data_IF_140237115340
#
_entry.id   IF_140237115340
#
_cell.length_a   1.000
_cell.length_b   1.000
_cell.length_c   1.000
_cell.angle_alpha   90.00
_cell.angle_beta   90.00
_cell.angle_gamma   90.00
#
_symmetry.space_group_name_H-M   'P 1'
#
loop_
_entity.id
_entity.type
_entity.pdbx_description
1 polymer ?
#
# COMPACT_ATOMS: atom_id res chain seq x y z
N UNK A 1 23.89 -11.34 4.97
CA UNK A 1 22.33 -10.79 5.96
C UNK A 1 23.35 -9.49 6.50
N UNK A 2 22.71 -8.47 6.65
CA UNK A 2 23.16 -7.39 7.16
C UNK A 2 23.15 -7.10 8.99
N UNK A 3 23.90 -7.31 9.44
CA UNK A 3 23.89 -7.32 11.04
C UNK A 3 23.11 -6.38 11.59
N UNK A 4 22.91 -6.52 12.74
CA UNK A 4 21.66 -5.75 13.27
C UNK A 4 22.35 -4.16 13.84
N UNK A 5 23.17 -4.64 13.97
CA UNK A 5 24.29 -3.36 14.61
C UNK A 5 24.27 -2.31 13.56
N UNK A 6 25.18 -2.50 12.78
CA UNK A 6 24.62 -1.91 10.97
C UNK A 6 24.13 -1.55 10.00
N UNK A 7 22.77 -1.73 11.08
CA UNK A 7 20.96 -1.00 10.06
C UNK A 7 20.36 -0.15 10.83
N UNK A 8 19.74 0.65 10.76
CA UNK A 8 19.25 1.93 10.88
C UNK A 8 17.34 1.24 10.43
N UNK A 9 16.59 0.93 11.76
CA UNK A 9 15.72 0.59 12.05
C UNK A 9 14.61 1.60 11.51
N UNK A 10 13.84 2.08 10.99
CA UNK A 10 12.61 3.04 10.85
C UNK A 10 11.15 2.35 10.45
N UNK A 11 10.15 3.29 10.76
CA UNK A 11 8.95 3.49 10.07
C UNK A 11 8.69 4.60 10.37
N UNK A 12 8.24 4.95 8.91
CA UNK A 12 7.28 6.03 8.26
C UNK A 12 6.15 5.92 8.76
N UNK A 13 5.66 7.18 9.74
CA UNK A 13 4.61 7.41 9.90
C UNK A 13 4.17 8.70 9.09
N UNK A 14 3.01 8.66 8.32
CA UNK A 14 2.41 9.45 7.99
C UNK A 14 1.56 10.05 9.33
N UNK A 15 0.97 11.80 9.42
CA UNK A 15 -0.15 11.91 9.67
C UNK A 15 -1.61 10.96 9.43
N UNK A 16 -2.58 11.02 9.75
CA UNK A 16 -3.65 9.89 9.45
C UNK A 16 -4.28 10.55 8.39
N UNK A 17 -4.85 11.35 8.33
CA UNK A 17 -5.69 11.94 7.50
C UNK A 17 -4.74 12.42 6.10
N UNK A 18 -3.68 13.00 5.95
CA UNK A 18 -2.56 12.91 5.04
C UNK A 18 -2.38 11.49 4.57
N UNK A 19 -2.31 10.56 5.31
CA UNK A 19 -2.23 8.90 4.43
C UNK A 19 -3.47 8.34 3.96
N UNK A 20 -4.56 9.05 4.26
CA UNK A 20 -6.26 8.65 3.93
C UNK A 20 -5.84 9.58 2.34
N UNK A 21 -6.03 10.64 2.17
CA UNK A 21 -5.42 11.33 1.37
C UNK A 21 -4.32 11.15 0.29
N UNK A 22 -3.34 10.45 0.39
CA UNK A 22 -2.23 10.30 -0.31
C UNK A 22 -2.85 8.16 -0.85
N UNK A 23 -3.28 8.14 -0.08
CA UNK A 23 -3.84 6.57 -0.76
C UNK A 23 -4.63 7.01 -1.77
N UNK A 24 -5.88 7.90 -1.21
CA UNK A 24 -6.78 8.11 -2.49
C UNK A 24 -6.50 8.45 -3.62
N UNK A 25 -5.49 9.41 -3.80
CA UNK A 25 -4.63 10.46 -4.84
C UNK A 25 -3.82 8.82 -5.61
N UNK A 26 -2.99 7.98 -5.17
CA UNK A 26 -2.58 7.32 -5.62
C UNK A 26 -3.40 6.08 -6.45
N UNK A 27 -4.10 5.59 -5.87
CA UNK A 27 -5.52 4.73 -6.24
C UNK A 27 -6.07 5.72 -7.71
N UNK A 28 -6.76 6.90 -7.87
CA UNK A 28 -6.68 7.42 -8.62
C UNK A 28 -5.97 7.75 -10.13
N UNK A 29 -4.19 8.02 -9.51
CA UNK A 29 -3.28 8.07 -10.51
C UNK A 29 -3.05 7.05 -11.03
N UNK A 30 -2.91 5.63 -10.27
CA UNK A 30 -3.34 4.22 -10.76
C UNK A 30 -4.73 4.26 -11.76
N UNK A 31 -5.55 4.69 -11.76
CA UNK A 31 -6.96 4.65 -13.01
C UNK A 31 -6.30 5.40 -13.95
N UNK A 32 -5.75 6.17 -14.01
CA UNK A 32 -5.40 7.51 -14.86
C UNK A 32 -4.17 6.47 -15.73
N UNK A 33 -3.18 5.86 -15.01
CA UNK A 33 -2.18 5.31 -15.71
C UNK A 33 -2.55 3.63 -16.19
N UNK A 34 -3.85 3.42 -16.73
CA UNK A 34 -4.10 2.17 -17.40
C UNK A 34 -4.22 0.81 -16.18
N UNK A 35 -4.73 1.26 -14.75
CA UNK A 35 -4.39 0.02 -13.49
C UNK A 35 -5.77 -0.55 -14.49
N UNK A 36 -7.08 -0.16 -14.78
CA UNK A 36 -8.23 -0.82 -15.73
C UNK A 36 -7.70 -2.34 -16.76
N UNK A 37 -6.52 -1.59 -17.71
CA UNK A 37 -6.58 -2.56 -18.67
C UNK A 37 -5.31 -3.32 -18.02
N UNK A 38 -4.49 -3.00 -16.85
CA UNK A 38 -3.37 -4.55 -16.83
C UNK A 38 -4.23 -5.10 -15.80
N UNK A 39 -5.80 -5.12 -15.21
CA UNK A 39 -6.58 -5.81 -14.55
C UNK A 39 -6.95 -6.81 -15.87
N UNK A 40 -7.58 -6.29 -16.77
CA UNK A 40 -7.89 -6.81 -17.68
C UNK A 40 -7.28 -7.67 -18.31
N UNK A 41 -5.86 -7.22 -18.48
CA UNK A 41 -4.57 -8.23 -19.28
C UNK A 41 -4.25 -8.98 -18.44
N UNK A 42 -4.61 -9.11 -16.77
CA UNK A 42 -4.14 -10.02 -16.30
C UNK A 42 -5.12 -11.28 -15.70
N UNK A 43 -6.60 -10.92 -15.90
CA UNK A 43 -8.07 -11.57 -16.31
C UNK A 43 -7.95 -12.49 -17.72
N UNK A 44 -7.10 -11.96 -18.46
CA UNK A 44 -7.30 -12.86 -19.83
C UNK A 44 -6.10 -13.91 -19.96
N UNK A 45 -5.35 -13.89 -18.61
CA UNK A 45 -4.25 -15.17 -18.32
C UNK A 45 -5.08 -16.35 -17.42
N UNK A 46 -6.53 -16.39 -17.07
CA UNK A 46 -6.94 -17.15 -16.88
C UNK A 46 -6.35 -17.91 -15.57
N UNK A 47 -5.65 -17.20 -14.34
CA UNK A 47 -4.91 -17.58 -14.11
C UNK A 47 -6.07 -18.17 -12.73
N UNK A 48 -5.59 -19.02 -11.83
CA UNK A 48 -6.15 -19.54 -10.47
C UNK A 48 -6.56 -18.11 -9.92
N UNK A 49 -8.10 -18.12 -9.14
CA UNK A 49 -8.23 -17.00 -8.14
C UNK A 49 -7.67 -17.06 -6.68
N UNK A 50 -6.96 -18.25 -6.43
CA UNK A 50 -6.65 -18.37 -5.57
C UNK A 50 -5.24 -18.00 -4.80
N UNK A 51 -4.29 -17.92 -6.08
CA UNK A 51 -3.22 -16.81 -6.43
C UNK A 51 -3.13 -15.18 -5.76
N UNK A 52 -1.82 -15.42 -4.84
CA UNK A 52 -1.47 -13.88 -4.13
C UNK A 52 -1.78 -12.75 -5.28
N UNK A 53 -1.47 -13.04 -6.86
CA UNK A 53 -2.01 -11.46 -7.18
C UNK A 53 -3.12 -11.73 -7.53
N UNK A 54 -4.25 -12.26 -7.73
CA UNK A 54 -5.41 -12.13 -7.82
C UNK A 54 -6.40 -11.49 -6.60
N UNK A 55 -5.40 -11.67 -5.78
CA UNK A 55 -6.46 -10.86 -4.13
C UNK A 55 -5.25 -9.64 -4.03
N UNK A 56 -4.30 -8.92 -4.98
CA UNK A 56 -3.62 -7.51 -4.41
C UNK A 56 -4.95 -6.85 -4.45
N UNK A 57 -4.59 -5.93 -3.45
CA UNK A 57 -5.02 -4.55 -3.26
C UNK A 57 -5.96 -3.81 -4.65
N UNK A 58 -6.53 -3.66 -5.10
CA UNK A 58 -7.42 -2.75 -6.15
C UNK A 58 -7.97 -4.07 -7.19
N UNK A 59 -7.41 -5.20 -7.21
CA UNK A 59 -7.81 -6.01 -8.65
C UNK A 59 -9.30 -7.31 -8.09
N UNK A 60 -9.12 -6.96 -7.12
CA UNK A 60 -10.88 -7.94 -7.23
C UNK A 60 -11.81 -6.75 -7.00
N UNK A 61 -11.99 -5.62 -7.07
CA UNK A 61 -12.62 -4.24 -6.94
C UNK A 61 -12.63 -4.16 -8.73
N UNK A 62 -11.69 -4.12 -9.36
CA UNK A 62 -11.71 -3.74 -10.60
C UNK A 62 -12.39 -4.74 -11.35
N UNK A 63 -11.64 -5.70 -11.64
CA UNK A 63 -12.78 -7.58 -11.67
C UNK A 63 -13.70 -7.02 -11.38
N UNK A 64 -14.40 -6.78 -10.86
CA UNK A 64 -16.18 -6.70 -9.99
C UNK A 64 -16.71 -5.70 -11.32
N UNK A 65 -15.78 -4.46 -11.53
CA UNK A 65 -16.06 -3.39 -12.56
C UNK A 65 -16.16 -4.23 -13.84
N UNK A 66 -14.70 -4.79 -13.94
CA UNK A 66 -14.65 -5.50 -15.55
C UNK A 66 -15.95 -6.60 -15.67
N UNK A 67 -16.49 -7.07 -15.05
CA UNK A 67 -17.64 -7.63 -15.03
C UNK A 67 -19.12 -7.60 -15.28
N UNK A 68 -19.48 -5.78 -15.29
CA UNK A 68 -20.06 -4.99 -14.95
C UNK A 68 -20.85 -5.02 -13.64
N UNK A 69 -20.48 -5.99 -12.63
CA UNK A 69 -21.13 -6.18 -11.30
C UNK A 69 -21.09 -5.06 -10.49
N UNK A 70 -20.34 -3.88 -10.68
CA UNK A 70 -20.28 -2.28 -9.96
C UNK A 70 -19.80 -1.57 -10.63
N UNK A 71 -19.90 -0.02 -10.67
CA UNK A 71 -19.38 1.34 -11.46
C UNK A 71 -17.92 0.93 -11.19
N UNK A 72 -17.15 1.75 -11.81
CA UNK A 72 -15.64 2.24 -11.82
C UNK A 72 -15.82 3.22 -10.36
N UNK A 73 -16.54 3.80 -9.90
CA UNK A 73 -16.45 5.00 -8.53
C UNK A 73 -16.40 4.20 -7.62
N UNK A 74 -17.56 2.63 -7.87
CA UNK A 74 -17.66 1.90 -6.32
C UNK A 74 -16.32 0.88 -6.61
N UNK A 75 -16.06 0.86 -7.42
CA UNK A 75 -14.51 -0.36 -7.48
C UNK A 75 -13.55 0.62 -6.64
N UNK A 76 -13.37 1.63 -7.34
CA UNK A 76 -12.57 2.76 -6.33
C UNK A 76 -12.07 3.20 -5.23
N UNK A 77 -13.19 3.48 -4.96
CA UNK A 77 -14.04 4.06 -3.12
C UNK A 77 -13.48 2.42 -2.42
N UNK A 78 -13.88 1.04 -2.58
CA UNK A 78 -13.49 -0.05 -2.37
C UNK A 78 -12.31 -0.04 -2.10
N UNK A 79 -11.50 -0.50 -3.08
CA UNK A 79 -9.98 -0.59 -3.68
C UNK A 79 -9.36 0.41 -2.27
N UNK A 80 -9.92 1.82 -2.25
CA UNK A 80 -9.62 2.70 -1.38
C UNK A 80 -9.63 2.46 0.10
N UNK A 81 -10.70 2.00 0.24
CA UNK A 81 -10.81 1.84 1.63
C UNK A 81 -9.84 0.00 2.02
N UNK A 82 -9.81 -0.49 0.99
CA UNK A 82 -9.19 -2.05 1.67
C UNK A 82 -7.63 -1.69 1.65
N UNK A 83 -6.71 -0.80 1.00
CA UNK A 83 -5.94 0.14 1.26
C UNK A 83 -5.18 0.71 2.09
N UNK A 84 -6.59 1.61 2.83
CA UNK A 84 -6.47 2.29 3.97
C UNK A 84 -6.69 1.22 5.35
N UNK A 85 -7.00 0.40 5.21
CA UNK A 85 -7.62 -0.99 6.03
C UNK A 85 -6.68 -1.73 6.34
N UNK A 86 -5.60 -2.14 5.62
CA UNK A 86 -4.15 -2.43 4.85
C UNK A 86 -3.52 -1.98 6.00
N UNK A 87 -2.95 -0.41 5.05
CA UNK A 87 -2.08 1.00 5.69
C UNK A 87 -2.42 0.65 7.93
N UNK A 88 -3.68 0.60 8.20
CA UNK A 88 -3.73 0.78 9.75
C UNK A 88 -3.23 -1.01 10.07
N UNK A 89 -3.56 -1.90 9.70
CA UNK A 89 -3.05 -3.16 9.70
C UNK A 89 -1.47 -2.80 9.94
N UNK A 90 -0.92 -2.45 8.91
CA UNK A 90 0.37 -2.28 9.18
C UNK A 90 1.11 -1.62 9.88
N UNK A 91 0.76 -0.45 10.56
CA UNK A 91 0.83 0.19 11.82
C UNK A 91 0.44 -0.72 13.00
N UNK A 92 -0.74 -1.14 12.92
CA UNK A 92 -0.68 -2.21 14.03
C UNK A 92 0.35 -3.48 14.52
N UNK A 93 0.28 -3.92 13.25
CA UNK A 93 1.23 -4.95 13.05
C UNK A 93 3.19 -4.35 13.77
N UNK A 94 3.15 -3.13 13.31
CA UNK A 94 4.45 -2.89 13.53
C UNK A 94 4.76 -2.38 15.10
N UNK A 95 3.43 -2.04 15.32
CA UNK A 95 3.64 -1.70 16.62
C UNK A 95 3.88 -2.85 17.74
N UNK A 96 3.19 -3.66 17.72
CA UNK A 96 2.77 -4.87 18.62
C UNK A 96 4.50 -6.29 18.25
N UNK A 97 4.90 -6.20 17.07
CA UNK A 97 6.15 -6.88 16.65
C UNK A 97 7.50 -6.84 16.38
N UNK A 98 7.46 -5.04 16.30
CA UNK A 98 8.98 -4.47 15.83
C UNK A 98 9.28 -3.56 17.11
N UNK A 99 9.35 -4.28 18.51
CA UNK A 99 10.14 -3.46 19.14
C UNK A 99 11.43 -2.69 19.02
N UNK A 100 11.80 -1.55 19.07
CA UNK A 100 13.08 -0.88 19.09
C UNK A 100 13.16 -0.20 17.67
N UNK A 101 12.24 -0.05 16.95
CA UNK A 101 11.97 0.69 15.83
C UNK A 101 11.39 1.94 15.89
N UNK A 102 12.35 2.90 15.08
CA UNK A 102 12.28 4.12 15.56
C UNK A 102 11.28 4.53 14.57
N UNK A 103 9.82 5.39 14.98
CA UNK A 103 8.87 5.47 14.53
C UNK A 103 8.90 7.35 14.06
N UNK A 104 9.08 7.67 12.81
CA UNK A 104 9.39 8.99 12.26
C UNK A 104 8.75 9.27 11.63
N UNK A 105 7.99 11.12 11.23
CA UNK A 105 7.57 11.53 10.22
C UNK A 105 8.27 11.46 8.75
N UNK A 106 7.63 11.21 7.60
CA UNK A 106 8.09 11.35 6.56
C UNK A 106 9.17 12.45 6.77
N UNK A 107 8.51 13.27 6.76
CA UNK A 107 9.61 15.09 7.02
C UNK A 107 11.03 15.02 7.49
N UNK A 108 11.17 14.10 8.31
CA UNK A 108 11.97 14.24 9.27
C UNK A 108 12.66 12.94 9.41
N UNK A 109 12.64 11.73 8.50
CA UNK A 109 13.40 10.61 8.21
C UNK A 109 14.46 10.70 8.03
N UNK A 110 15.11 11.47 6.66
CA UNK A 110 16.16 12.38 5.68
C UNK A 110 16.82 12.72 7.04
N UNK A 111 16.95 13.34 8.08
CA UNK A 111 17.88 13.93 8.94
C UNK A 111 18.28 12.76 9.80
N UNK A 112 17.34 11.78 10.19
CA UNK A 112 17.33 10.96 11.23
C UNK A 112 18.62 9.60 10.25
N UNK A 113 18.05 9.43 9.27
CA UNK A 113 19.05 8.57 8.46
C UNK A 113 20.43 9.13 8.48
N UNK A 114 20.55 10.61 7.75
CA UNK A 114 22.24 11.14 7.60
C UNK A 114 22.98 10.90 8.77
N UNK A 115 22.13 10.60 10.21
CA UNK A 115 22.65 10.92 11.45
C UNK A 115 22.93 9.66 11.89
N UNK A 116 21.99 8.33 11.18
CA UNK A 116 22.80 7.32 11.28
C UNK A 116 23.85 6.55 10.48
N UNK A 117 24.07 7.04 9.57
CA UNK A 117 25.11 6.78 8.14
C UNK A 117 26.14 7.27 8.51
N UNK A 118 26.38 8.32 9.10
CA UNK A 118 27.73 9.00 9.45
C UNK A 118 27.91 8.77 10.92
N UNK A 119 27.52 7.01 11.12
CA UNK A 119 28.23 6.89 12.82
C UNK A 119 28.92 5.87 11.83
#
# INVERSE_FOLDING_TARGET
LVEPKHAARIFLQPEREELKRRIACRFQAMLAAGAVDEVRALEARGLPEALPAMKAHGVPWLRRYLRGEITLEAAAEGAIMDTRRYAKRQVTWFRNQMPGWTWVAPADAAGLLDAAVMR
#
